data_IF_848571479860
#
_entry.id   IF_848571479860
#
_cell.length_a   1.000
_cell.length_b   1.000
_cell.length_c   1.000
_cell.angle_alpha   90.00
_cell.angle_beta   90.00
_cell.angle_gamma   90.00
#
_symmetry.space_group_name_H-M   'P 1'
#
loop_
_entity.id
_entity.type
_entity.pdbx_description
1 polymer ?
#
# COMPACT_ATOMS: atom_id res chain seq x y z
N UNK A 1 30.13 -30.79 -11.47
CA UNK A 1 29.53 -30.77 -11.41
C UNK A 1 28.89 -30.84 -12.92
N UNK A 2 27.83 -31.45 -13.28
CA UNK A 2 27.83 -31.06 -14.73
C UNK A 2 27.29 -30.30 -15.79
N UNK A 3 27.77 -29.71 -16.97
CA UNK A 3 27.09 -28.31 -17.17
C UNK A 3 25.69 -28.50 -17.22
N UNK A 4 24.07 -29.40 -17.19
CA UNK A 4 23.13 -29.53 -17.15
C UNK A 4 23.10 -29.22 -15.45
N UNK A 5 23.91 -29.36 -14.56
CA UNK A 5 23.58 -28.70 -13.17
C UNK A 5 23.56 -27.45 -13.11
N UNK A 6 24.02 -26.82 -13.25
CA UNK A 6 24.65 -25.34 -13.36
C UNK A 6 23.21 -24.43 -14.15
N UNK A 7 22.74 -25.27 -14.88
CA UNK A 7 21.88 -24.32 -15.88
C UNK A 7 20.43 -24.71 -15.00
N UNK A 8 20.57 -25.68 -14.63
CA UNK A 8 19.30 -25.94 -13.68
C UNK A 8 19.34 -24.92 -12.65
N UNK A 9 20.59 -25.13 -11.93
CA UNK A 9 20.25 -23.63 -10.64
C UNK A 9 19.85 -22.50 -11.51
N UNK A 10 20.32 -22.24 -12.31
CA UNK A 10 20.11 -20.92 -13.13
C UNK A 10 18.67 -20.90 -12.63
N UNK A 11 18.04 -21.71 -13.75
CA UNK A 11 16.74 -21.67 -13.79
C UNK A 11 15.81 -21.31 -12.82
N UNK A 12 16.72 -22.09 -11.68
CA UNK A 12 15.56 -22.43 -10.29
C UNK A 12 16.07 -21.12 -9.58
N UNK A 13 17.26 -20.26 -9.64
CA UNK A 13 17.19 -18.89 -9.24
C UNK A 13 16.28 -17.56 -9.88
N UNK A 14 16.15 -17.74 -11.33
CA UNK A 14 15.42 -17.22 -12.31
C UNK A 14 13.51 -17.22 -12.03
N UNK A 15 13.56 -18.18 -12.19
CA UNK A 15 12.06 -18.50 -11.55
C UNK A 15 11.97 -18.13 -10.19
N UNK A 16 12.52 -18.43 -9.12
CA UNK A 16 12.28 -17.64 -8.24
C UNK A 16 12.42 -16.07 -7.71
N UNK A 17 12.58 -15.67 -8.97
CA UNK A 17 13.41 -13.96 -8.58
C UNK A 17 14.45 -14.04 -7.49
N UNK A 18 15.08 -14.81 -7.35
CA UNK A 18 16.13 -14.68 -6.11
C UNK A 18 17.32 -13.64 -6.06
N UNK A 19 17.87 -13.70 -6.89
CA UNK A 19 18.64 -12.21 -7.09
C UNK A 19 18.26 -11.20 -6.97
N UNK A 20 17.02 -10.88 -7.64
CA UNK A 20 15.99 -9.76 -7.46
C UNK A 20 15.35 -8.87 -6.19
N UNK A 21 15.19 -10.53 -5.33
CA UNK A 21 14.29 -10.59 -3.87
C UNK A 21 15.78 -9.95 -3.13
N UNK A 22 17.15 -10.40 -2.93
CA UNK A 22 18.19 -10.26 -2.01
C UNK A 22 19.16 -9.26 -2.75
N UNK A 23 18.74 -8.35 -4.02
CA UNK A 23 19.05 -7.05 -4.25
C UNK A 23 18.44 -5.99 -3.25
N UNK A 24 17.14 -6.47 -4.01
CA UNK A 24 15.73 -5.50 -2.95
C UNK A 24 16.29 -5.75 -1.46
N UNK A 25 16.52 -6.67 -0.53
CA UNK A 25 16.81 -7.05 0.78
C UNK A 25 18.26 -5.90 0.94
N UNK A 26 19.09 -6.44 0.37
CA UNK A 26 20.32 -5.45 0.54
C UNK A 26 20.69 -3.99 0.33
N UNK A 27 19.63 -3.73 -0.36
CA UNK A 27 19.64 -2.16 -0.91
C UNK A 27 19.00 -1.59 0.28
N UNK A 28 17.72 -2.69 1.29
CA UNK A 28 16.89 -1.67 2.67
C UNK A 28 18.27 -1.69 3.65
N UNK A 29 19.02 -2.79 3.56
CA UNK A 29 19.84 -3.46 5.11
C UNK A 29 21.23 -1.80 4.78
N UNK A 30 21.71 -1.76 3.73
CA UNK A 30 22.31 -0.80 3.05
C UNK A 30 22.47 0.44 3.86
N UNK A 31 20.86 1.07 3.23
CA UNK A 31 20.10 2.44 3.69
C UNK A 31 20.06 2.65 5.17
N UNK A 32 18.79 1.62 5.37
CA UNK A 32 18.47 1.57 7.17
C UNK A 32 19.61 1.23 7.65
N UNK A 33 20.86 0.34 7.88
CA UNK A 33 21.77 0.41 8.37
C UNK A 33 21.45 -0.44 10.16
N UNK A 34 20.77 -1.23 10.35
CA UNK A 34 19.87 -1.78 11.50
C UNK A 34 20.73 -2.17 12.30
N UNK A 35 21.17 -2.23 13.96
CA UNK A 35 21.85 -2.29 14.40
C UNK A 35 21.66 -3.62 14.84
N UNK A 36 20.52 -4.79 14.30
CA UNK A 36 20.51 -6.22 14.27
C UNK A 36 20.17 -6.33 13.19
N UNK A 37 20.56 -6.91 12.41
CA UNK A 37 20.54 -7.11 10.48
C UNK A 37 19.84 -8.22 10.78
N UNK A 38 20.13 -9.43 11.68
CA UNK A 38 19.19 -10.61 11.38
C UNK A 38 18.13 -10.19 11.30
N UNK A 39 17.86 -9.72 12.79
CA UNK A 39 15.97 -9.85 13.10
C UNK A 39 15.67 -8.60 12.07
N UNK A 40 16.10 -7.56 11.32
CA UNK A 40 15.52 -6.89 10.38
C UNK A 40 15.25 -7.70 8.87
N UNK A 41 16.01 -8.50 8.69
CA UNK A 41 15.94 -9.26 7.36
C UNK A 41 14.74 -10.32 7.48
N UNK A 42 14.34 -10.75 9.34
CA UNK A 42 13.41 -11.61 9.12
C UNK A 42 12.04 -11.19 9.06
N UNK A 43 12.09 -10.11 9.38
CA UNK A 43 10.86 -8.48 9.44
C UNK A 43 10.78 -8.57 7.62
N UNK A 44 11.59 -8.52 7.37
CA UNK A 44 11.72 -7.67 5.53
C UNK A 44 11.10 -8.72 4.76
N UNK A 45 11.23 -10.26 5.35
CA UNK A 45 11.42 -11.50 4.63
C UNK A 45 9.88 -12.13 4.57
N UNK A 46 9.66 -11.54 6.01
CA UNK A 46 7.23 -11.86 6.54
C UNK A 46 6.80 -10.96 5.49
N UNK A 47 7.45 -9.28 5.43
CA UNK A 47 6.83 -8.27 4.77
C UNK A 47 6.94 -9.02 2.97
N UNK A 48 8.04 -9.76 2.52
CA UNK A 48 8.19 -10.05 1.17
C UNK A 48 7.06 -11.31 1.11
N UNK A 49 6.68 -12.29 2.21
CA UNK A 49 5.91 -13.23 1.93
C UNK A 49 4.61 -12.57 2.07
N UNK A 50 3.96 -11.56 2.42
CA UNK A 50 2.24 -11.18 2.23
C UNK A 50 2.83 -10.32 1.30
N UNK A 51 3.31 -9.92 0.61
CA UNK A 51 3.38 -9.06 -0.69
C UNK A 51 3.34 -10.01 -1.78
N UNK A 52 3.85 -10.79 -1.34
CA UNK A 52 4.04 -12.30 -2.48
C UNK A 52 5.04 -11.88 -3.43
N UNK A 53 6.11 -12.94 -3.79
CA UNK A 53 7.80 -12.52 -4.51
C UNK A 53 8.00 -11.68 -5.71
N UNK A 54 6.95 -12.36 -6.66
CA UNK A 54 6.12 -11.91 -7.79
C UNK A 54 6.05 -9.68 -7.85
N UNK A 55 5.79 -9.86 -6.86
CA UNK A 55 5.64 -8.24 -6.95
C UNK A 55 6.53 -7.09 -6.10
N UNK A 56 8.16 -8.33 -5.63
CA UNK A 56 8.79 -7.47 -5.68
C UNK A 56 10.09 -6.89 -6.29
N UNK A 57 9.89 -5.66 -6.13
CA UNK A 57 11.32 -5.25 -7.55
C UNK A 57 11.94 -4.94 -5.96
N UNK A 58 13.12 -4.12 -7.15
CA UNK A 58 14.65 -3.53 -6.40
C UNK A 58 13.99 -2.34 -5.30
N UNK A 59 13.03 -1.70 -5.76
CA UNK A 59 12.72 -0.51 -5.00
C UNK A 59 11.54 -0.62 -4.08
N UNK A 60 10.89 -1.91 -3.92
CA UNK A 60 9.68 -2.17 -3.16
C UNK A 60 9.97 -1.92 -1.79
N UNK A 61 11.18 -2.33 -1.60
CA UNK A 61 11.86 -2.39 0.44
C UNK A 61 11.91 -0.90 0.38
N UNK A 62 12.28 -0.13 -0.65
CA UNK A 62 12.97 0.94 0.08
C UNK A 62 12.12 2.30 -0.22
N UNK A 63 11.13 1.84 -1.17
CA UNK A 63 10.10 2.96 -1.97
C UNK A 63 9.62 4.44 -1.00
N UNK A 64 9.25 3.43 0.48
CA UNK A 64 9.01 4.86 1.56
C UNK A 64 10.57 5.86 1.83
N UNK A 65 11.74 5.41 1.46
CA UNK A 65 12.64 6.02 1.52
C UNK A 65 12.73 7.26 0.20
N UNK A 66 12.61 7.24 -0.10
CA UNK A 66 12.66 7.91 -1.83
C UNK A 66 12.01 9.40 -1.17
N UNK A 67 12.82 10.33 -1.51
CA UNK A 67 12.44 11.62 -0.78
C UNK A 67 11.09 12.11 -1.42
N UNK A 68 11.15 11.85 -2.86
CA UNK A 68 9.47 12.41 -3.17
C UNK A 68 8.38 11.26 -2.85
N UNK A 69 8.71 9.75 -3.05
CA UNK A 69 8.08 8.45 -3.14
C UNK A 69 7.32 8.01 -1.83
N UNK A 70 7.94 8.50 -0.33
CA UNK A 70 7.52 8.16 0.50
C UNK A 70 6.10 8.49 0.94
N UNK A 71 4.95 7.52 1.21
CA UNK A 71 3.85 7.90 1.49
C UNK A 71 2.94 8.84 2.36
N UNK A 72 3.71 9.04 3.65
CA UNK A 72 3.66 10.23 4.24
C UNK A 72 4.19 11.25 3.58
N UNK A 73 4.87 11.62 3.21
CA UNK A 73 5.49 13.38 2.25
C UNK A 73 4.47 13.23 1.63
N UNK A 74 3.55 12.36 0.29
CA UNK A 74 2.86 12.42 -0.29
C UNK A 74 1.24 12.93 0.36
N UNK A 75 1.44 12.73 1.54
CA UNK A 75 -0.05 12.90 2.01
C UNK A 75 -0.10 14.92 2.58
N UNK A 76 1.04 14.85 3.17
CA UNK A 76 1.71 16.40 3.79
C UNK A 76 2.30 16.93 2.96
N UNK A 77 2.66 17.06 2.05
CA UNK A 77 3.34 18.15 1.24
C UNK A 77 3.14 17.62 -0.11
N UNK A 78 2.61 18.81 -0.65
CA UNK A 78 2.16 19.19 -2.06
C UNK A 78 3.26 20.40 -2.61
N UNK A 79 4.31 19.64 -3.36
CA UNK A 79 5.30 20.11 -3.94
C UNK A 79 5.37 20.57 -5.12
N UNK A 80 4.08 20.29 -6.20
CA UNK A 80 4.12 20.40 -7.61
C UNK A 80 5.39 19.32 -8.14
N UNK A 81 6.45 18.78 -7.52
CA UNK A 81 6.87 17.45 -8.20
C UNK A 81 5.64 16.52 -9.45
N UNK A 82 6.52 15.82 -10.06
CA UNK A 82 6.07 14.96 -10.94
C UNK A 82 5.67 13.94 -10.15
N UNK A 83 6.18 13.74 -9.12
CA UNK A 83 5.75 12.36 -7.96
C UNK A 83 4.62 12.87 -7.83
N UNK A 84 4.26 14.29 -7.32
CA UNK A 84 2.66 14.56 -6.96
C UNK A 84 1.58 14.58 -7.47
N UNK A 85 2.41 15.26 -8.63
CA UNK A 85 1.42 15.34 -10.16
C UNK A 85 0.44 13.57 -10.27
N UNK A 86 1.70 13.13 -10.38
CA UNK A 86 1.28 11.34 -10.47
C UNK A 86 0.20 10.97 -9.25
N UNK A 87 0.67 11.48 -8.25
CA UNK A 87 0.19 10.86 -7.22
C UNK A 87 -1.61 11.48 -6.83
N UNK A 88 -1.73 12.37 -7.25
CA UNK A 88 -2.89 13.39 -7.83
C UNK A 88 -3.77 13.02 -8.65
N UNK A 89 -3.23 12.08 -9.94
CA UNK A 89 -4.09 11.61 -10.98
C UNK A 89 -4.44 10.25 -10.32
N UNK A 90 -3.41 9.78 -9.83
CA UNK A 90 -3.85 8.21 -9.14
C UNK A 90 -4.95 8.13 -7.92
N UNK A 91 -4.79 9.02 -7.49
CA UNK A 91 -6.50 9.36 -6.39
C UNK A 91 -7.40 9.70 -6.86
N UNK A 92 -7.14 10.56 -7.89
CA UNK A 92 -8.44 11.06 -9.10
C UNK A 92 -8.85 9.65 -9.81
N UNK A 93 -8.44 8.83 -10.18
CA UNK A 93 -8.66 7.25 -10.89
C UNK A 93 -9.53 6.42 -10.21
N UNK A 94 -9.00 6.21 -8.25
CA UNK A 94 -9.51 5.46 -7.57
C UNK A 94 -10.92 5.92 -7.07
N UNK A 95 -10.99 7.42 -7.35
CA UNK A 95 -12.48 7.95 -6.52
C UNK A 95 -13.24 7.77 -7.59
N UNK A 96 -12.85 8.05 -8.84
CA UNK A 96 -13.98 7.80 -10.16
C UNK A 96 -14.21 6.39 -10.39
N UNK A 97 -13.81 5.40 -9.80
CA UNK A 97 -13.80 3.69 -10.02
C UNK A 97 -14.28 3.73 -8.63
N UNK A 98 -14.30 4.11 -7.95
CA UNK A 98 -15.56 3.88 -6.27
C UNK A 98 -16.61 4.96 -6.86
N UNK A 99 -16.49 5.37 -7.15
CA UNK A 99 -17.87 6.12 -7.61
C UNK A 99 -18.72 5.68 -8.30
N UNK A 100 -18.00 4.68 -9.49
CA UNK A 100 -19.09 4.17 -10.40
C UNK A 100 -19.42 2.70 -9.85
N UNK A 101 -18.54 2.63 -8.97
CA UNK A 101 -19.19 1.34 -7.99
C UNK A 101 -20.20 1.39 -7.59
N UNK A 102 -20.23 2.87 -6.64
CA UNK A 102 -21.58 3.11 -5.80
C UNK A 102 -22.63 3.49 -6.55
N UNK A 103 -22.48 4.11 -7.96
CA UNK A 103 -23.66 4.48 -8.81
C UNK A 103 -24.47 3.12 -9.36
N UNK A 104 -23.50 2.44 -9.71
CA UNK A 104 -23.72 0.86 -10.17
C UNK A 104 -24.75 0.24 -8.94
N UNK A 105 -24.30 -0.14 -7.83
CA UNK A 105 -24.74 -0.46 -6.90
C UNK A 105 -26.39 0.01 -6.57
N UNK A 106 -26.41 1.17 -6.39
CA UNK A 106 -27.73 2.30 -6.17
C UNK A 106 -28.60 1.66 -7.44
N UNK A 107 -28.08 1.88 -9.01
CA UNK A 107 -28.72 1.51 -9.71
C UNK A 107 -29.48 0.31 -9.59
N UNK A 108 -28.61 -1.17 -9.42
CA UNK A 108 -29.45 -2.42 -8.47
C UNK A 108 -30.42 -2.18 -7.71
N UNK A 109 -30.40 -1.15 -6.67
CA UNK A 109 -30.86 -1.55 -5.64
C UNK A 109 -32.49 -0.99 -6.07
N UNK A 110 -31.72 0.15 -7.04
CA UNK A 110 -33.74 0.97 -7.26
C UNK A 110 -34.52 0.05 -8.22
N UNK A 111 -34.09 -1.21 -8.38
CA UNK A 111 -34.78 -2.01 -9.22
C UNK A 111 -35.74 -3.05 -8.09
N UNK A 112 -35.75 -3.13 -7.16
CA UNK A 112 -37.12 -4.18 -6.10
C UNK A 112 -37.95 -3.80 -5.56
N UNK A 113 -38.97 -2.88 -5.89
CA UNK A 113 -39.99 -2.83 -5.30
C UNK A 113 -40.22 -3.36 -4.41
N UNK A 114 -40.55 -2.53 -3.22
CA UNK A 114 -41.28 -3.47 -2.11
C UNK A 114 -42.18 -2.66 -1.25
N UNK A 115 -43.67 -2.84 -1.42
CA UNK A 115 -44.31 -1.89 -0.85
C UNK A 115 -44.75 -1.53 0.41
N UNK A 116 -44.88 -0.60 0.78
CA UNK A 116 -45.46 0.01 1.47
C UNK A 116 -46.16 -0.66 2.77
N UNK A 117 -45.34 -0.98 4.12
CA UNK A 117 -46.98 -0.81 5.38
C UNK A 117 -45.84 0.08 6.26
N UNK A 118 -46.40 0.57 6.84
CA UNK A 118 -46.58 0.82 8.74
C UNK A 118 -45.72 1.44 9.69
N UNK A 119 -45.92 3.15 10.07
CA UNK A 119 -45.64 3.24 11.17
C UNK A 119 -45.41 2.47 12.23
N UNK A 120 -44.10 2.57 13.15
CA UNK A 120 -44.24 3.18 14.45
C UNK A 120 -42.38 3.10 15.06
N UNK A 121 -42.58 4.24 15.54
CA UNK A 121 -41.60 4.37 17.05
C UNK A 121 -39.83 4.38 16.59
N UNK A 122 -38.90 5.61 17.23
CA UNK A 122 -37.74 5.78 17.78
C UNK A 122 -36.95 4.98 17.24
N UNK A 123 -35.58 6.07 18.19
CA UNK A 123 -35.34 7.37 17.79
C UNK A 123 -33.47 7.20 17.23
N UNK A 124 -33.29 8.52 16.45
CA UNK A 124 -32.15 8.72 15.79
C UNK A 124 -30.61 8.42 16.92
N UNK A 125 -30.59 7.50 16.89
CA UNK A 125 -28.10 8.01 17.66
C UNK A 125 -27.67 8.42 16.42
N UNK A 126 -27.04 9.65 17.01
CA UNK A 126 -25.97 10.47 16.29
C UNK A 126 -24.78 10.04 16.95
N UNK A 127 -24.23 8.89 16.08
CA UNK A 127 -22.72 8.42 16.72
C UNK A 127 -21.81 9.24 15.86
N UNK A 128 -21.41 10.00 16.95
CA UNK A 128 -20.55 10.79 17.04
C UNK A 128 -18.75 10.15 16.61
N UNK A 129 -18.27 10.88 15.93
CA UNK A 129 -17.50 10.25 15.25
C UNK A 129 -16.41 11.48 15.72
N UNK A 130 -15.37 10.67 16.52
CA UNK A 130 -14.06 11.36 17.60
C UNK A 130 -13.51 12.21 16.57
N UNK A 131 -13.44 13.83 17.35
CA UNK A 131 -12.84 15.05 16.69
C UNK A 131 -11.26 14.52 17.54
N UNK A 132 -10.68 13.93 17.38
CA UNK A 132 -9.20 13.64 17.93
C UNK A 132 -7.95 13.69 17.06
N UNK A 133 -8.04 13.74 16.03
CA UNK A 133 -6.36 13.70 15.14
C UNK A 133 -6.10 14.93 15.01
N UNK A 134 -6.33 16.17 15.66
CA UNK A 134 -5.60 17.44 15.45
C UNK A 134 -5.16 18.02 16.30
N UNK A 135 -4.60 17.38 17.35
CA UNK A 135 -3.41 18.07 18.06
C UNK A 135 -1.62 17.29 18.62
N UNK A 136 -1.11 17.47 17.57
CA UNK A 136 -0.01 16.93 17.89
C UNK A 136 0.91 17.48 16.89
N UNK A 137 1.72 18.80 16.76
CA UNK A 137 2.38 19.45 16.55
C UNK A 137 2.43 21.14 16.96
N UNK A 138 2.05 21.90 17.88
CA UNK A 138 2.56 23.18 18.24
C UNK A 138 3.05 22.83 20.05
N UNK A 139 3.91 22.29 19.93
CA UNK A 139 4.64 22.35 21.22
C UNK A 139 6.18 22.36 21.00
N UNK A 140 7.13 22.92 20.85
CA UNK A 140 8.99 23.02 21.28
C UNK A 140 9.06 24.61 20.70
N UNK A 141 9.12 25.27 21.55
CA UNK A 141 10.08 26.44 21.66
C UNK A 141 11.27 25.76 22.59
#
# INVERSE_FOLDING_TARGET
MSVASREVAKQYLNQHKIPQLFESLLSSLMMERPNNPVEYIEKKMCQIRDLGIENVTWETLISHLHPYRDQIRRQFVRDGSLYDKEYTILQGEIEEFRQRKKDQFETMHSGVGFEDSNEDDCPMETQQYDSQLFQLTEAHS
#
